data_IF_566989920270
#
_entry.id   IF_566989920270
#
_cell.length_a   1.000
_cell.length_b   1.000
_cell.length_c   1.000
_cell.angle_alpha   90.00
_cell.angle_beta   90.00
_cell.angle_gamma   90.00
#
_symmetry.space_group_name_H-M   'P 1'
#
loop_
_entity.id
_entity.type
_entity.pdbx_description
1 polymer ?
#
# COMPACT_ATOMS: atom_id res chain seq x y z
N UNK A 1 32.18 -7.08 -28.47
CA UNK A 1 31.11 -7.75 -28.32
C UNK A 1 30.21 -6.76 -28.86
N UNK A 2 29.61 -6.40 -30.20
CA UNK A 2 28.93 -6.11 -30.98
C UNK A 2 27.93 -6.56 -30.36
N UNK A 3 26.77 -5.28 -30.14
CA UNK A 3 25.00 -5.65 -29.73
C UNK A 3 25.07 -6.31 -31.15
N UNK A 4 24.03 -7.40 -30.56
CA UNK A 4 23.17 -8.23 -31.69
C UNK A 4 21.92 -7.34 -32.31
N UNK A 5 22.16 -6.44 -33.13
CA UNK A 5 21.07 -5.86 -33.70
C UNK A 5 19.33 -5.70 -33.83
N UNK A 6 19.20 -7.63 -33.50
CA UNK A 6 17.91 -8.60 -34.10
C UNK A 6 17.34 -8.67 -32.51
N UNK A 7 18.22 -8.23 -31.79
CA UNK A 7 17.07 -8.19 -30.08
C UNK A 7 17.06 -6.65 -29.99
N UNK A 8 17.31 -5.41 -30.72
CA UNK A 8 17.08 -4.18 -30.73
C UNK A 8 16.31 -4.32 -31.36
N UNK A 9 15.58 -4.51 -32.42
CA UNK A 9 14.52 -4.58 -33.43
C UNK A 9 13.62 -5.53 -32.75
N UNK A 10 13.56 -6.25 -32.15
CA UNK A 10 12.37 -7.35 -31.59
C UNK A 10 11.98 -5.84 -30.17
N UNK A 11 13.11 -5.45 -29.54
CA UNK A 11 12.49 -4.65 -28.62
C UNK A 11 11.48 -3.39 -28.90
N UNK A 12 11.76 -3.29 -30.19
CA UNK A 12 11.35 -1.95 -30.86
C UNK A 12 9.67 -1.79 -31.64
N UNK A 13 9.15 -3.40 -31.57
CA UNK A 13 8.10 -3.28 -32.06
C UNK A 13 6.63 -4.09 -30.98
N UNK A 14 7.02 -4.13 -30.12
CA UNK A 14 6.07 -4.13 -29.30
C UNK A 14 5.64 -2.89 -28.74
N UNK A 15 3.95 -3.18 -29.85
CA UNK A 15 3.15 -1.24 -29.52
C UNK A 15 3.08 -0.84 -28.25
N UNK A 16 3.91 0.09 -28.02
CA UNK A 16 3.94 0.94 -26.80
C UNK A 16 2.31 0.72 -25.79
N UNK A 17 1.91 0.30 -25.29
CA UNK A 17 0.51 1.05 -24.35
C UNK A 17 -0.55 0.50 -25.20
N UNK A 18 -1.28 -0.46 -24.22
CA UNK A 18 -2.68 -0.83 -24.15
C UNK A 18 -3.39 -0.10 -23.39
N UNK A 19 -3.19 1.17 -24.10
CA UNK A 19 -4.71 1.95 -23.02
C UNK A 19 -5.71 1.94 -22.95
N UNK A 20 -6.45 0.93 -23.53
CA UNK A 20 -8.06 0.22 -24.14
C UNK A 20 -7.85 -1.08 -22.85
N UNK A 21 -6.97 -1.67 -22.72
CA UNK A 21 -6.70 -2.77 -21.61
C UNK A 21 -6.72 -2.31 -19.91
N UNK A 22 -5.57 -1.22 -20.21
CA UNK A 22 -5.61 -0.18 -18.70
C UNK A 22 -6.96 0.54 -18.42
N UNK A 23 -7.67 0.92 -19.31
CA UNK A 23 -9.43 1.47 -19.11
C UNK A 23 -10.22 0.45 -18.74
N UNK A 24 -10.07 -0.87 -19.76
CA UNK A 24 -11.04 -2.49 -19.38
C UNK A 24 -10.78 -2.27 -17.94
N UNK A 25 -9.65 -2.53 -17.00
CA UNK A 25 -8.98 -2.99 -15.98
C UNK A 25 -9.37 -2.31 -15.13
N UNK A 26 -9.58 -0.49 -15.14
CA UNK A 26 -10.14 0.09 -14.34
C UNK A 26 -11.56 0.10 -14.22
N UNK A 27 -12.45 -0.21 -15.08
CA UNK A 27 -13.72 -0.40 -14.96
C UNK A 27 -13.69 -1.47 -13.93
N UNK A 28 -13.52 -2.84 -15.04
CA UNK A 28 -13.66 -4.17 -13.92
C UNK A 28 -13.17 -3.86 -12.73
N UNK A 29 -11.96 -2.88 -12.14
CA UNK A 29 -11.90 -2.87 -10.53
C UNK A 29 -13.02 -2.09 -10.11
N UNK A 30 -13.49 -0.76 -11.31
CA UNK A 30 -14.63 -0.29 -10.01
C UNK A 30 -15.87 -1.22 -9.97
N UNK A 31 -16.49 -2.25 -10.74
CA UNK A 31 -16.96 -2.97 -10.00
C UNK A 31 -17.28 -4.04 -9.38
N UNK A 32 -15.41 -4.61 -9.63
CA UNK A 32 -15.40 -5.30 -8.18
C UNK A 32 -15.09 -5.11 -6.45
N UNK A 33 -14.64 -3.56 -6.86
CA UNK A 33 -14.60 -2.75 -5.55
C UNK A 33 -15.90 -2.34 -5.27
N UNK A 34 -16.38 -1.84 -6.10
CA UNK A 34 -18.29 -1.53 -5.59
C UNK A 34 -18.98 -2.72 -4.93
N UNK A 35 -18.57 -3.92 -5.43
CA UNK A 35 -19.04 -5.43 -4.80
C UNK A 35 -18.96 -5.68 -3.55
N UNK A 36 -17.89 -5.37 -3.60
CA UNK A 36 -16.77 -5.42 -2.22
C UNK A 36 -17.28 -4.56 -1.30
N UNK A 37 -17.36 -3.12 -1.75
CA UNK A 37 -17.71 -2.32 -0.55
C UNK A 37 -19.48 -2.65 -0.48
N UNK A 38 -20.02 -3.25 -1.15
CA UNK A 38 -21.45 -3.22 0.00
C UNK A 38 -21.43 -4.81 0.65
N UNK A 39 -20.35 -5.32 0.41
CA UNK A 39 -20.73 -6.81 1.21
C UNK A 39 -19.89 -5.95 2.67
N UNK A 40 -18.76 -5.21 2.13
CA UNK A 40 -18.37 -4.21 3.51
C UNK A 40 -19.47 -3.44 4.52
N UNK A 41 -20.34 -2.78 4.20
CA UNK A 41 -21.42 -2.82 4.00
C UNK A 41 -22.33 -2.93 4.84
N UNK A 42 -22.08 -4.22 4.83
CA UNK A 42 -23.61 -5.47 5.31
C UNK A 42 -24.39 -6.06 4.56
N UNK A 43 -24.27 -5.90 3.47
CA UNK A 43 -25.52 -6.36 2.07
C UNK A 43 -24.98 -7.86 2.10
N UNK A 44 -26.26 -8.56 2.53
CA UNK A 44 -25.92 -9.72 2.64
C UNK A 44 -25.83 -10.28 1.14
N UNK A 45 -25.25 -11.71 0.79
CA UNK A 45 -24.99 -12.65 -0.42
C UNK A 45 -25.93 -12.12 -1.71
N UNK A 46 -27.26 -12.60 -0.71
CA UNK A 46 -28.72 -12.82 -1.52
C UNK A 46 -29.13 -11.31 -2.48
N UNK A 47 -28.93 -9.98 -1.67
CA UNK A 47 -29.00 -9.05 -1.74
C UNK A 47 -28.14 -8.04 -3.01
N UNK A 48 -26.41 -8.78 -3.16
CA UNK A 48 -25.95 -8.69 -3.49
C UNK A 48 -25.82 -8.98 -5.23
N UNK A 49 -26.74 -10.07 -5.64
CA UNK A 49 -27.18 -10.85 -7.13
C UNK A 49 -28.35 -9.85 -7.33
N UNK A 50 -29.45 -9.18 -7.53
CA UNK A 50 -30.11 -8.59 -7.79
C UNK A 50 -29.99 -7.30 -8.44
N UNK A 51 -27.97 -6.99 -8.09
CA UNK A 51 -27.71 -5.47 -8.62
C UNK A 51 -28.83 -4.63 -8.54
N UNK A 52 -29.33 -4.10 -7.26
CA UNK A 52 -30.42 -2.93 -6.93
C UNK A 52 -29.83 -1.46 -6.47
N UNK A 53 -30.20 -0.73 -6.89
CA UNK A 53 -29.58 0.76 -6.98
C UNK A 53 -29.50 1.28 -5.69
N UNK A 54 -30.27 0.61 -4.90
CA UNK A 54 -29.79 1.15 -3.20
C UNK A 54 -29.22 0.16 -2.86
N UNK A 55 -28.73 -1.06 -2.80
CA UNK A 55 -27.83 -1.93 -2.73
C UNK A 55 -25.95 -1.27 -3.19
N UNK A 56 -26.40 -0.93 -4.29
CA UNK A 56 -24.89 -0.19 -5.38
C UNK A 56 -24.87 0.96 -4.70
N UNK A 57 -25.54 1.64 -4.47
CA UNK A 57 -25.34 3.08 -3.59
C UNK A 57 -24.19 2.66 -2.21
N UNK A 58 -24.64 2.12 -1.59
CA UNK A 58 -24.00 1.50 -0.44
C UNK A 58 -22.25 1.23 -0.53
N UNK A 59 -22.41 0.76 -1.73
CA UNK A 59 -20.52 -0.02 -1.53
C UNK A 59 -19.81 1.35 -3.08
N UNK A 60 -20.74 1.89 -3.47
CA UNK A 60 -20.10 3.41 -3.95
C UNK A 60 -18.81 4.19 -3.31
N UNK A 61 -19.00 4.60 -1.74
CA UNK A 61 -17.88 5.01 -1.34
C UNK A 61 -16.61 4.43 -1.01
N UNK A 62 -16.85 2.95 -0.29
CA UNK A 62 -15.22 2.11 -0.34
C UNK A 62 -14.66 2.51 -1.82
N UNK A 63 -15.26 2.28 -2.88
CA UNK A 63 -15.07 2.11 -4.40
C UNK A 63 -14.16 3.25 -4.64
N UNK A 64 -14.58 4.65 -4.47
CA UNK A 64 -14.05 5.86 -4.74
C UNK A 64 -13.37 6.15 -3.56
N UNK A 65 -13.30 6.04 -2.79
CA UNK A 65 -11.99 5.88 -1.52
C UNK A 65 -10.75 5.04 -2.28
N UNK A 66 -11.15 3.75 -2.46
CA UNK A 66 -9.92 2.63 -2.51
C UNK A 66 -9.48 2.97 -3.53
N UNK A 67 -9.78 3.52 -5.06
CA UNK A 67 -9.68 3.62 -6.47
C UNK A 67 -9.00 5.00 -6.45
N UNK A 68 -9.34 5.99 -5.50
CA UNK A 68 -8.95 7.36 -5.47
C UNK A 68 -7.50 7.30 -4.87
N UNK A 69 -7.15 6.10 -3.88
CA UNK A 69 -5.93 6.15 -3.25
C UNK A 69 -4.90 5.54 -4.29
N UNK A 70 -5.22 4.30 -4.82
CA UNK A 70 -4.76 3.72 -6.16
C UNK A 70 -4.40 4.54 -7.10
N UNK A 71 -5.27 5.27 -7.74
CA UNK A 71 -4.76 6.36 -8.51
C UNK A 71 -3.97 7.55 -8.30
N UNK A 72 -4.35 7.91 -7.57
CA UNK A 72 -3.23 9.01 -7.24
C UNK A 72 -1.49 8.29 -6.86
N UNK A 73 -1.74 6.87 -6.01
CA UNK A 73 -0.30 6.55 -5.62
C UNK A 73 0.27 5.97 -7.15
N UNK A 74 -0.24 5.55 -7.95
CA UNK A 74 0.29 5.22 -9.37
C UNK A 74 0.68 6.53 -9.94
N UNK A 75 -0.22 7.33 -10.48
CA UNK A 75 -0.25 8.15 -11.24
C UNK A 75 0.76 9.29 -10.76
N UNK A 76 1.05 9.73 -9.70
CA UNK A 76 2.20 10.12 -9.04
C UNK A 76 3.48 9.89 -9.75
N UNK A 77 3.71 8.45 -9.57
CA UNK A 77 4.86 7.35 -9.93
C UNK A 77 4.79 7.95 -11.73
N UNK A 78 3.54 7.95 -12.40
CA UNK A 78 3.57 7.90 -13.77
C UNK A 78 4.43 9.01 -14.17
N UNK A 79 4.03 10.03 -13.24
CA UNK A 79 3.95 11.18 -13.71
C UNK A 79 6.06 11.59 -13.84
N UNK A 80 5.84 11.51 -12.83
CA UNK A 80 7.68 11.30 -12.57
C UNK A 80 8.52 10.30 -13.20
N UNK A 81 7.86 9.42 -14.16
CA UNK A 81 8.45 8.61 -14.94
C UNK A 81 8.44 9.15 -16.32
N UNK A 82 7.38 9.47 -16.67
CA UNK A 82 7.18 10.32 -17.94
C UNK A 82 8.07 11.55 -17.88
N UNK A 83 8.33 12.32 -16.85
CA UNK A 83 8.90 13.53 -16.60
C UNK A 83 10.62 13.41 -16.89
N UNK A 84 10.77 12.02 -16.05
CA UNK A 84 12.39 11.64 -16.65
C UNK A 84 12.73 10.70 -17.50
N UNK A 85 11.54 10.42 -18.37
CA UNK A 85 11.67 9.75 -20.23
C UNK A 85 11.69 8.63 -20.01
N UNK A 86 11.29 7.99 -18.77
CA UNK A 86 11.44 6.44 -18.14
C UNK A 86 10.40 5.74 -19.15
N UNK A 87 10.67 4.85 -19.88
CA UNK A 87 9.50 4.12 -20.69
C UNK A 87 8.38 3.26 -19.46
N UNK A 88 7.57 4.11 -18.91
CA UNK A 88 6.23 3.46 -18.21
C UNK A 88 5.06 3.02 -18.86
N UNK A 89 4.10 2.33 -18.40
CA UNK A 89 2.88 2.14 -18.34
C UNK A 89 2.02 3.21 -18.06
N UNK A 90 0.47 3.34 -18.58
CA UNK A 90 -0.28 3.94 -17.50
C UNK A 90 -0.77 2.91 -16.39
N UNK A 91 -0.94 2.99 -15.40
CA UNK A 91 -1.09 2.20 -14.19
C UNK A 91 -2.48 0.87 -14.50
N UNK A 92 -2.32 -0.28 -14.58
CA UNK A 92 -2.78 -1.07 -14.90
C UNK A 92 -3.43 -1.85 -13.20
N UNK A 93 -4.73 -2.01 -13.26
CA UNK A 93 -5.19 -2.25 -12.10
C UNK A 93 -5.76 -3.52 -11.97
N UNK A 94 -5.88 -4.25 -10.83
CA UNK A 94 -5.72 -5.65 -10.47
C UNK A 94 -7.12 -5.77 -10.07
N UNK A 95 -8.22 -5.93 -10.83
CA UNK A 95 -9.71 -6.69 -10.00
C UNK A 95 -9.54 -7.43 -9.75
N UNK A 96 -10.78 -7.61 -8.60
CA UNK A 96 -10.45 -9.26 -7.68
C UNK A 96 -11.95 -9.52 -7.41
N UNK A 97 -12.67 -10.31 -8.46
CA UNK A 97 -14.07 -10.70 -7.81
C UNK A 97 -14.62 -11.02 -6.16
N UNK A 98 -14.72 -10.38 -5.79
CA UNK A 98 -15.08 -10.69 -4.20
C UNK A 98 -15.92 -12.34 -3.78
N UNK A 99 -16.81 -12.33 -4.81
CA UNK A 99 -17.51 -13.41 -4.59
C UNK A 99 -17.06 -14.42 -5.10
N UNK A 100 -16.79 -14.25 -6.54
CA UNK A 100 -15.53 -15.84 -7.16
C UNK A 100 -14.43 -16.15 -6.23
N UNK A 101 -13.66 -15.44 -6.26
CA UNK A 101 -12.07 -15.45 -5.16
C UNK A 101 -12.44 -15.80 -3.93
N UNK A 102 -13.16 -15.24 -3.28
CA UNK A 102 -13.40 -14.84 -1.98
C UNK A 102 -12.71 -13.67 -0.97
N UNK A 103 -11.82 -13.00 -1.92
CA UNK A 103 -11.46 -11.79 -1.55
C UNK A 103 -11.80 -10.49 -1.06
N UNK A 104 -12.14 -10.16 -0.11
CA UNK A 104 -12.85 -8.93 0.49
C UNK A 104 -12.73 -7.42 -0.07
N UNK A 105 -11.50 -7.16 -0.62
CA UNK A 105 -11.16 -6.26 -0.84
C UNK A 105 -11.46 -5.44 -2.24
N UNK A 106 -11.93 -6.88 -3.02
CA UNK A 106 -12.18 -6.06 -4.31
C UNK A 106 -11.55 -6.01 -5.29
N UNK A 107 -9.79 -5.46 -5.04
CA UNK A 107 -8.57 -5.84 -6.00
C UNK A 107 -7.35 -5.77 -5.25
N UNK A 108 -6.44 -6.38 -5.83
CA UNK A 108 -4.94 -6.38 -5.29
C UNK A 108 -4.36 -5.09 -6.08
N UNK A 109 -4.84 -4.09 -5.97
CA UNK A 109 -4.47 -2.74 -5.75
C UNK A 109 -3.94 -2.59 -7.88
N UNK A 110 -3.06 -1.69 -7.86
CA UNK A 110 -2.15 -1.54 -9.16
C UNK A 110 -1.35 -1.49 -9.61
N UNK A 111 -0.63 -1.78 -10.63
CA UNK A 111 1.19 -1.51 -11.26
C UNK A 111 1.29 -0.76 -11.57
N UNK A 112 2.38 0.02 -12.06
CA UNK A 112 3.38 0.82 -12.73
C UNK A 112 3.89 -0.02 -13.38
N UNK A 113 4.01 -0.43 -15.03
CA UNK A 113 4.96 -1.41 -15.62
C UNK A 113 6.64 -0.40 -16.12
N UNK A 114 7.49 -0.47 -15.39
CA UNK A 114 8.67 0.21 -16.00
C UNK A 114 9.12 -0.66 -17.09
N UNK A 115 9.88 -0.34 -18.16
CA UNK A 115 10.42 -0.63 -19.15
C UNK A 115 11.91 -0.42 -19.69
N UNK A 116 12.56 0.40 -19.12
CA UNK A 116 13.38 1.29 -19.06
C UNK A 116 14.34 0.96 -17.96
N UNK A 117 15.26 1.41 -17.55
CA UNK A 117 16.44 1.32 -16.37
C UNK A 117 16.70 2.46 -15.94
N UNK A 118 16.49 2.89 -15.00
CA UNK A 118 16.66 4.47 -14.52
C UNK A 118 17.89 4.98 -14.46
N UNK A 119 17.57 5.93 -14.78
CA UNK A 119 19.15 6.78 -15.51
C UNK A 119 20.02 7.40 -14.41
N UNK A 120 19.55 7.20 -13.07
CA UNK A 120 20.37 8.02 -11.66
C UNK A 120 20.08 7.37 -10.41
N UNK A 121 20.58 7.80 -9.71
CA UNK A 121 19.84 7.44 -7.85
C UNK A 121 18.90 8.37 -7.57
N UNK A 122 19.12 9.53 -8.12
CA UNK A 122 18.23 10.41 -7.53
C UNK A 122 16.54 10.05 -8.42
N UNK A 123 16.64 9.58 -9.56
CA UNK A 123 15.51 9.42 -10.70
C UNK A 123 14.72 7.80 -9.96
N UNK A 124 15.79 6.98 -8.90
CA UNK A 124 15.68 5.98 -8.57
C UNK A 124 14.61 6.25 -6.88
N UNK A 125 15.26 7.69 -6.58
CA UNK A 125 14.46 7.31 -5.24
C UNK A 125 13.25 8.55 -5.15
N UNK A 126 13.02 8.96 -6.57
CA UNK A 126 12.11 10.04 -6.42
C UNK A 126 11.07 8.87 -7.26
N UNK A 127 11.39 7.79 -7.94
CA UNK A 127 10.10 6.85 -8.50
C UNK A 127 9.57 6.30 -7.24
N UNK A 128 10.77 5.87 -6.04
CA UNK A 128 10.25 5.04 -5.11
C UNK A 128 9.66 5.99 -3.84
N UNK A 129 10.08 6.88 -3.72
CA UNK A 129 9.54 7.97 -2.64
C UNK A 129 8.06 8.68 -3.02
N UNK A 130 8.16 8.88 -4.40
CA UNK A 130 6.49 9.98 -4.77
C UNK A 130 4.92 9.07 -4.35
N UNK A 131 5.03 7.55 -4.97
CA UNK A 131 4.17 6.87 -4.55
C UNK A 131 3.73 6.87 -3.77
N UNK A 132 4.75 6.86 -2.54
CA UNK A 132 4.11 5.81 -1.32
C UNK A 132 3.49 7.60 -0.36
N UNK A 133 4.05 8.32 -0.49
CA UNK A 133 4.03 9.61 0.03
C UNK A 133 2.82 10.37 -0.34
N UNK A 134 2.42 10.16 -1.38
CA UNK A 134 1.60 11.11 -2.14
C UNK A 134 -0.18 10.02 -1.84
N UNK A 135 0.65 8.39 -2.04
CA UNK A 135 -0.63 7.81 -1.54
C UNK A 135 -1.21 7.58 -0.20
N UNK A 136 0.08 8.32 0.78
CA UNK A 136 -0.58 8.29 2.22
C UNK A 136 -0.98 9.51 2.57
N UNK A 137 -0.94 10.52 2.00
CA UNK A 137 -1.38 11.47 2.03
C UNK A 137 -2.44 11.93 1.39
N UNK A 138 -3.29 10.78 0.68
CA UNK A 138 -4.85 10.95 0.58
C UNK A 138 -4.92 9.54 1.51
N UNK A 139 -4.50 8.80 1.79
CA UNK A 139 -5.07 7.96 3.05
C UNK A 139 -5.39 8.17 4.23
N UNK A 140 -4.52 9.30 4.47
CA UNK A 140 -4.60 10.33 6.41
C UNK A 140 -5.68 10.69 6.41
N UNK A 141 -6.03 11.61 4.99
CA UNK A 141 -7.96 12.31 5.56
C UNK A 141 -8.85 11.74 4.86
N UNK A 142 -9.11 10.21 4.37
CA UNK A 142 -9.66 9.44 3.89
C UNK A 142 -10.15 8.39 5.29
N UNK A 143 -8.87 8.63 5.40
CA UNK A 143 -8.85 7.14 7.01
C UNK A 143 -9.61 8.37 7.80
N UNK A 144 -9.20 9.26 8.54
CA UNK A 144 -9.67 10.05 9.16
C UNK A 144 -10.71 10.46 9.43
N UNK A 145 -11.26 10.61 8.20
CA UNK A 145 -13.50 10.80 7.67
C UNK A 145 -13.80 9.63 8.00
N UNK A 146 -13.10 8.05 7.32
CA UNK A 146 -13.99 6.88 7.30
C UNK A 146 -13.45 6.66 8.99
N UNK A 147 -13.34 6.75 9.98
CA UNK A 147 -12.99 6.61 10.90
C UNK A 147 -13.84 7.46 12.33
N UNK A 148 -14.08 8.67 11.72
CA UNK A 148 -15.20 9.47 11.95
C UNK A 148 -16.47 9.15 12.22
N UNK A 149 -16.27 8.25 11.07
CA UNK A 149 -18.10 7.55 10.75
C UNK A 149 -18.38 5.84 11.20
N UNK A 150 -17.40 5.69 12.28
CA UNK A 150 -16.90 4.22 12.73
C UNK A 150 -17.37 4.40 13.83
N UNK A 151 -18.56 2.93 14.04
CA UNK A 151 -18.72 3.13 15.44
C UNK A 151 -18.32 2.21 16.30
N UNK A 152 -18.58 2.62 17.75
CA UNK A 152 -17.56 1.66 18.73
C UNK A 152 -18.50 0.41 19.30
N UNK A 153 -18.04 -0.47 19.34
CA UNK A 153 -18.60 -1.77 19.96
C UNK A 153 -17.40 -2.24 21.20
N UNK A 154 -18.34 -3.02 21.72
CA UNK A 154 -17.27 -3.63 23.07
C UNK A 154 -16.41 -4.35 22.36
N UNK A 155 -15.46 -4.80 23.16
CA UNK A 155 -13.92 -5.62 22.19
C UNK A 155 -14.49 -6.82 22.70
N UNK A 156 -14.20 -7.96 21.26
CA UNK A 156 -14.43 -8.82 21.28
C UNK A 156 -12.90 -9.25 21.51
N UNK A 157 -12.61 -10.80 22.08
CA UNK A 157 -11.81 -11.62 22.99
C UNK A 157 -10.67 -11.46 21.61
N UNK A 158 -10.90 -11.51 20.34
CA UNK A 158 -10.09 -11.60 19.21
C UNK A 158 -10.27 -10.36 18.34
N UNK A 159 -8.96 -9.36 18.65
CA UNK A 159 -9.18 -8.16 17.54
C UNK A 159 -7.60 -8.03 16.48
N UNK A 160 -7.47 -8.03 15.70
CA UNK A 160 -5.80 -7.68 14.95
C UNK A 160 -6.13 -6.23 13.80
N UNK A 161 -4.98 -5.98 12.93
CA UNK A 161 -5.15 -4.74 12.77
C UNK A 161 -5.60 -4.45 11.08
N UNK A 162 -6.12 -5.88 10.80
CA UNK A 162 -6.78 -6.12 9.51
C UNK A 162 -8.17 -6.92 9.33
N UNK A 163 -8.52 -7.34 10.58
CA UNK A 163 -9.68 -8.31 11.15
C UNK A 163 -10.59 -6.94 11.11
N UNK A 164 -11.61 -6.95 10.12
CA UNK A 164 -12.38 -5.93 9.50
C UNK A 164 -13.82 -6.13 10.30
N UNK A 165 -13.95 -7.08 10.86
CA UNK A 165 -15.15 -7.55 11.99
C UNK A 165 -14.93 -6.47 13.83
N UNK A 166 -13.09 -6.91 13.80
CA UNK A 166 -12.64 -6.53 15.02
C UNK A 166 -11.25 -5.37 15.11
N UNK A 167 -11.10 -4.49 14.52
CA UNK A 167 -9.97 -3.74 14.39
C UNK A 167 -9.48 -3.01 15.92
N UNK A 168 -8.22 -3.16 16.21
CA UNK A 168 -7.09 -3.15 16.70
C UNK A 168 -6.44 -1.81 16.76
N UNK A 169 -6.59 -0.78 16.81
CA UNK A 169 -5.84 0.82 16.60
C UNK A 169 -4.45 0.29 17.69
N UNK A 170 -4.42 -0.03 18.36
CA UNK A 170 -2.67 -0.58 19.54
C UNK A 170 -1.75 -1.32 18.21
N UNK A 171 -2.36 -1.85 17.71
CA UNK A 171 -1.73 -3.14 16.73
C UNK A 171 -0.36 -1.98 15.68
N UNK A 172 -0.56 -0.62 15.81
CA UNK A 172 0.28 0.19 14.99
C UNK A 172 0.34 1.59 15.73
N UNK A 173 1.33 2.28 15.92
CA UNK A 173 1.46 3.83 16.57
C UNK A 173 0.67 4.29 15.37
N UNK A 174 1.27 4.44 14.85
CA UNK A 174 0.29 5.64 13.36
C UNK A 174 -1.02 5.58 13.72
N UNK A 175 -1.70 4.51 13.43
CA UNK A 175 -3.22 4.10 13.63
C UNK A 175 -3.76 4.41 14.52
N UNK A 176 -3.17 4.04 16.20
CA UNK A 176 -3.46 4.79 17.08
C UNK A 176 -3.66 6.55 17.17
N UNK A 177 -2.74 6.69 16.99
CA UNK A 177 -2.44 8.05 16.91
C UNK A 177 -3.85 8.50 16.00
N UNK A 178 -4.42 8.49 14.82
CA UNK A 178 -5.20 8.22 13.85
C UNK A 178 -6.24 8.06 14.28
N UNK A 179 -6.46 7.22 14.99
CA UNK A 179 -7.70 6.57 15.58
C UNK A 179 -8.52 7.71 16.90
N UNK A 180 -7.17 8.36 17.69
CA UNK A 180 -7.67 8.74 18.88
C UNK A 180 -7.98 9.84 18.25
N UNK A 181 -7.88 10.66 17.33
CA UNK A 181 -7.87 11.95 16.71
C UNK A 181 -9.35 12.23 15.73
N UNK A 182 -9.55 10.73 15.18
CA UNK A 182 -11.12 10.61 14.96
C UNK A 182 -11.89 10.64 15.58
N UNK A 183 -11.58 9.57 16.70
CA UNK A 183 -12.86 8.91 17.87
C UNK A 183 -12.04 9.89 18.89
N UNK A 184 -12.23 10.60 19.69
CA UNK A 184 -12.20 11.35 21.17
C UNK A 184 -12.43 10.19 22.58
N UNK A 185 -13.76 9.40 21.85
CA UNK A 185 -14.38 8.86 22.79
C UNK A 185 -13.74 7.24 23.22
N UNK A 186 -12.66 7.36 22.04
CA UNK A 186 -12.02 6.03 22.23
C UNK A 186 -11.55 5.19 23.46
N UNK A 187 -11.69 4.63 24.47
CA UNK A 187 -11.04 3.66 25.18
C UNK A 187 -10.55 3.00 25.25
N UNK A 188 -9.72 2.03 25.82
CA UNK A 188 -8.55 1.09 25.93
C UNK A 188 -9.44 -0.29 25.68
N UNK A 189 -10.91 -0.41 26.15
CA UNK A 189 -11.85 -1.56 25.92
C UNK A 189 -12.82 -1.72 24.58
N UNK A 190 -12.74 -0.59 24.35
CA UNK A 190 -13.60 -0.51 22.85
C UNK A 190 -12.82 -0.81 21.47
N UNK A 191 -13.69 -1.71 21.18
CA UNK A 191 -13.20 -2.05 19.35
C UNK A 191 -14.12 -1.12 18.38
N UNK A 192 -13.19 -0.92 17.36
CA UNK A 192 -14.02 -0.15 15.74
C UNK A 192 -14.55 -1.04 15.48
N UNK A 193 -15.81 -0.82 14.70
CA UNK A 193 -16.33 -1.45 13.65
C UNK A 193 -16.40 -0.31 12.27
N UNK A 194 -15.49 -0.50 11.69
CA UNK A 194 -14.52 -0.02 10.27
C UNK A 194 -16.18 0.35 9.34
N UNK A 195 -16.44 1.94 9.53
CA UNK A 195 -17.25 2.47 8.11
C UNK A 195 -16.33 1.73 6.92
N UNK A 196 -17.08 1.19 5.66
CA UNK A 196 -15.74 1.09 4.51
C UNK A 196 -15.58 1.57 3.77
N UNK A 197 -15.26 3.31 4.37
CA UNK A 197 -14.11 4.18 3.86
C UNK A 197 -13.20 4.27 4.73
N UNK A 198 -13.46 3.79 6.05
CA UNK A 198 -12.00 3.46 7.07
C UNK A 198 -11.28 2.32 6.60
N UNK A 199 -12.20 1.39 6.28
CA UNK A 199 -11.36 -0.04 5.84
C UNK A 199 -10.44 0.57 4.18
N UNK A 200 -11.20 1.25 3.52
CA UNK A 200 -10.01 1.56 2.64
C UNK A 200 -8.77 2.76 2.64
N UNK A 201 -9.23 3.43 3.79
CA UNK A 201 -8.33 3.70 4.91
C UNK A 201 -6.68 3.26 4.99
N UNK A 202 -7.20 1.70 5.87
CA UNK A 202 -6.59 1.13 6.27
C UNK A 202 -5.85 0.20 5.09
N UNK A 203 -6.29 -0.20 4.12
CA UNK A 203 -5.89 -1.01 3.07
C UNK A 203 -5.04 -0.03 1.96
N UNK A 204 -5.05 1.80 2.12
CA UNK A 204 -3.75 2.69 1.85
C UNK A 204 -2.93 2.58 2.73
N UNK A 205 -2.86 2.26 4.01
CA UNK A 205 -1.98 2.23 5.12
C UNK A 205 -0.99 0.82 5.04
N UNK A 206 -1.70 -0.54 4.33
CA UNK A 206 -1.24 -1.76 3.48
C UNK A 206 -0.44 -1.51 2.67
N UNK A 207 -1.03 -0.82 1.96
CA UNK A 207 -0.30 -0.33 0.59
C UNK A 207 0.93 0.31 0.75
N UNK A 208 1.08 1.29 1.36
CA UNK A 208 2.04 2.57 2.13
C UNK A 208 2.83 1.22 2.38
N UNK A 209 2.00 0.01 3.53
CA UNK A 209 3.84 -0.41 4.43
C UNK A 209 4.43 -1.56 3.44
N UNK A 210 3.57 -2.18 2.28
CA UNK A 210 3.96 -3.29 1.50
C UNK A 210 5.42 -2.22 0.57
N UNK A 211 4.96 -1.16 0.25
CA UNK A 211 5.88 -0.56 -0.86
C UNK A 211 7.12 0.03 0.22
N UNK A 212 6.89 0.70 0.88
CA UNK A 212 7.83 1.67 1.59
C UNK A 212 9.00 0.30 2.73
N UNK A 213 8.71 -1.20 2.48
CA UNK A 213 9.95 -1.91 2.49
C UNK A 213 10.80 -2.09 2.02
N UNK A 214 12.23 -1.48 2.92
CA UNK A 214 13.23 -1.53 2.12
C UNK A 214 13.69 -2.39 1.60
N UNK A 215 13.15 -3.08 0.52
CA UNK A 215 13.52 -5.05 0.03
C UNK A 215 13.31 -4.91 -2.00
N UNK A 216 14.15 -4.94 -1.98
CA UNK A 216 14.39 -5.45 -3.51
C UNK A 216 13.51 -4.24 -4.44
N UNK A 217 13.13 -4.91 -5.33
CA UNK A 217 12.30 -3.96 -6.28
C UNK A 217 11.00 -3.22 -5.51
N UNK A 218 10.76 -3.12 -4.38
CA UNK A 218 9.99 -2.24 -3.59
C UNK A 218 10.17 -0.86 -3.59
N UNK A 219 9.09 0.26 -3.59
CA UNK A 219 10.16 1.63 -3.47
C UNK A 219 10.80 1.84 -2.12
N UNK A 220 10.73 1.39 -1.12
CA UNK A 220 11.27 1.12 -0.09
C UNK A 220 12.75 1.03 -0.28
N UNK A 221 13.25 -0.68 -1.64
CA UNK A 221 14.20 -0.61 -1.45
C UNK A 221 14.62 0.03 -2.45
N UNK A 222 13.82 0.67 -3.18
CA UNK A 222 14.74 1.76 -4.50
C UNK A 222 15.01 3.23 -3.69
N UNK A 223 14.41 3.37 -2.69
CA UNK A 223 14.81 4.51 -1.59
C UNK A 223 15.74 4.35 -0.63
N UNK A 224 15.75 3.02 -0.42
CA UNK A 224 17.31 2.57 0.50
C UNK A 224 18.73 2.61 -0.31
N UNK A 225 18.28 1.95 -1.96
CA UNK A 225 19.55 2.00 -2.87
C UNK A 225 20.22 3.17 -3.09
N UNK A 226 18.68 3.85 -3.60
CA UNK A 226 19.44 5.47 -3.72
C UNK A 226 20.04 6.48 -2.78
N UNK A 227 19.82 5.62 -1.39
CA UNK A 227 20.66 6.34 -0.10
C UNK A 227 22.18 5.90 0.39
N UNK A 228 22.30 4.67 0.24
CA UNK A 228 23.23 3.55 0.61
C UNK A 228 23.86 3.20 -0.68
N UNK A 229 23.72 2.99 -2.00
CA UNK A 229 24.04 2.60 -2.94
C UNK A 229 23.43 0.75 -2.90
N UNK A 230 23.46 0.26 -3.84
CA UNK A 230 23.18 -0.87 -4.01
C UNK A 230 23.42 -1.92 -3.13
N UNK A 231 24.77 -2.34 -2.64
CA UNK A 231 25.08 -3.23 -2.18
C UNK A 231 24.84 -3.12 -0.73
N UNK A 232 24.65 -1.88 0.32
CA UNK A 232 24.27 -1.76 1.53
C UNK A 232 22.46 -1.47 1.41
N UNK A 233 21.79 -1.01 0.46
CA UNK A 233 20.57 -0.85 0.30
C UNK A 233 20.30 -2.82 0.54
N UNK A 234 21.13 -3.26 -0.24
CA UNK A 234 20.70 -4.90 -0.10
C UNK A 234 20.76 -5.96 1.11
N UNK A 235 21.80 -5.11 1.98
CA UNK A 235 21.91 -5.29 3.52
C UNK A 235 20.86 -5.52 3.88
N UNK A 236 20.72 -4.23 3.66
CA UNK A 236 19.03 -3.17 4.76
C UNK A 236 18.32 -3.87 4.41
N UNK A 237 18.13 -4.40 3.26
CA UNK A 237 16.70 -5.61 2.72
C UNK A 237 16.87 -7.11 3.45
N UNK A 238 18.19 -7.45 3.36
CA UNK A 238 18.37 -8.76 4.20
C UNK A 238 18.24 -8.40 5.68
N UNK A 239 18.79 -7.85 6.27
CA UNK A 239 18.11 -7.20 8.31
C UNK A 239 16.63 -6.68 7.99
N UNK A 240 16.09 -6.10 7.20
CA UNK A 240 14.68 -6.02 7.56
C UNK A 240 14.01 -7.10 7.18
N UNK A 241 14.29 -7.98 6.44
CA UNK A 241 13.64 -9.18 6.18
C UNK A 241 13.33 -9.53 7.81
N UNK A 242 14.62 -10.00 8.41
CA UNK A 242 14.68 -11.10 9.50
C UNK A 242 14.15 -10.40 10.25
N UNK A 243 13.76 -8.97 10.54
CA UNK A 243 13.39 -8.11 11.60
C UNK A 243 11.98 -8.81 11.50
N UNK A 244 11.18 -8.40 10.32
CA UNK A 244 9.69 -8.52 10.07
C UNK A 244 9.83 -10.16 10.18
N UNK A 245 10.30 -10.86 9.96
CA UNK A 245 9.73 -12.07 10.32
C UNK A 245 9.90 -12.47 12.06
N UNK A 246 10.81 -11.75 12.76
CA UNK A 246 10.93 -11.66 14.02
C UNK A 246 9.99 -11.46 14.62
N UNK A 247 9.48 -10.66 13.84
CA UNK A 247 8.16 -9.20 14.56
C UNK A 247 6.89 -10.35 14.09
N UNK A 248 6.87 -10.93 13.15
CA UNK A 248 5.83 -12.62 12.78
C UNK A 248 5.93 -13.74 13.96
N UNK A 249 7.09 -14.10 14.09
CA UNK A 249 7.53 -14.68 15.34
C UNK A 249 6.91 -14.53 16.76
N UNK A 250 7.21 -13.10 16.79
CA UNK A 250 6.68 -12.74 18.41
C UNK A 250 5.56 -12.81 18.46
N UNK A 251 4.66 -11.99 17.20
CA UNK A 251 3.29 -12.04 17.10
C UNK A 251 2.81 -13.51 16.67
N UNK A 252 3.12 -14.68 16.72
CA UNK A 252 2.79 -15.82 16.18
C UNK A 252 1.48 -16.28 16.11
N UNK A 253 0.43 -15.85 16.97
CA UNK A 253 -0.71 -15.90 17.61
C UNK A 253 -1.23 -15.47 16.63
N UNK A 254 -0.99 -13.79 15.74
CA UNK A 254 -1.85 -13.56 14.75
C UNK A 254 -1.54 -13.92 13.53
N UNK A 255 -2.36 -14.31 13.14
CA UNK A 255 -2.24 -14.95 11.06
C UNK A 255 -1.88 -13.93 10.56
N UNK A 256 -2.39 -12.64 10.45
CA UNK A 256 -1.60 -11.81 9.73
C UNK A 256 -0.61 -11.33 9.34
N UNK A 257 0.63 -11.29 10.42
CA UNK A 257 1.81 -10.81 10.53
C UNK A 257 2.64 -11.74 9.70
N UNK A 258 2.21 -12.92 9.59
CA UNK A 258 2.95 -14.04 8.65
C UNK A 258 2.65 -13.59 7.01
N UNK A 259 2.00 -12.83 6.66
CA UNK A 259 1.00 -12.86 4.74
C UNK A 259 3.09 -11.94 4.39
N UNK A 260 3.23 -10.93 5.62
CA UNK A 260 4.24 -9.76 4.87
C UNK A 260 5.76 -10.55 4.65
N UNK A 261 6.39 -11.01 6.07
CA UNK A 261 7.77 -12.05 5.63
C UNK A 261 7.36 -12.86 4.64
N UNK A 262 6.29 -14.07 4.49
CA UNK A 262 5.89 -14.83 3.39
C UNK A 262 6.22 -14.33 1.43
N UNK A 263 5.75 -13.10 1.73
CA UNK A 263 5.40 -11.72 0.40
C UNK A 263 7.39 -11.52 0.23
N UNK A 264 7.63 -11.19 1.16
CA UNK A 264 9.04 -10.51 1.49
C UNK A 264 10.15 -11.49 0.85
N UNK A 265 10.15 -13.22 1.39
CA UNK A 265 11.28 -14.13 1.24
C UNK A 265 10.94 -14.44 0.12
N UNK A 266 10.02 -14.70 -1.27
CA UNK A 266 10.24 -14.52 -2.24
C UNK A 266 10.62 -13.89 -3.50
N UNK A 267 10.61 -11.93 -3.06
CA UNK A 267 11.40 -11.75 -3.55
C UNK A 267 12.81 -11.47 -3.98
N UNK A 268 13.28 -10.83 -4.54
CA UNK A 268 14.79 -10.60 -4.61
C UNK A 268 15.43 -9.90 -3.85
N UNK A 269 16.03 -9.36 -3.36
CA UNK A 269 17.14 -8.76 -2.38
C UNK A 269 17.69 -7.40 -3.16
N UNK A 270 17.73 -7.56 -4.59
CA UNK A 270 18.82 -6.66 -5.46
C UNK A 270 17.42 -6.10 -6.29
N UNK A 271 17.84 -5.20 -6.62
CA UNK A 271 17.04 -5.01 -7.95
C UNK A 271 18.29 -4.32 -9.30
N UNK A 272 18.01 -4.30 -10.51
CA UNK A 272 18.59 -3.67 -11.41
C UNK A 272 19.51 -2.31 -10.72
N UNK A 273 20.41 -1.99 -10.94
CA UNK A 273 21.16 -0.84 -10.99
C UNK A 273 20.94 -0.01 -12.41
N UNK A 274 20.45 1.31 -11.49
CA UNK A 274 20.86 2.61 -12.16
C UNK A 274 21.99 3.00 -12.50
N UNK A 275 21.55 3.44 -14.36
CA UNK A 275 22.66 3.27 -15.40
C UNK A 275 23.85 4.73 -14.71
N UNK A 276 23.90 5.44 -13.58
CA UNK A 276 24.32 6.00 -13.37
C UNK A 276 24.53 5.76 -11.85
N UNK A 277 25.10 4.96 -10.87
CA UNK A 277 24.77 4.40 -9.44
C UNK A 277 25.72 5.01 -8.99
N UNK A 278 27.09 5.88 -9.39
CA UNK A 278 28.19 6.48 -9.06
C UNK A 278 27.74 8.02 -8.24
N UNK A 279 26.83 8.58 -8.62
CA UNK A 279 26.43 10.01 -8.42
C UNK A 279 25.40 9.88 -6.92
N UNK A 280 26.02 10.72 -6.06
CA UNK A 280 25.35 10.67 -4.92
C UNK A 280 23.91 11.60 -4.81
N UNK A 281 23.44 11.23 -3.89
CA UNK A 281 22.01 11.56 -3.23
C UNK A 281 22.05 12.66 -2.76
N UNK A 282 21.52 14.27 -2.77
CA UNK A 282 21.53 15.53 -2.01
C UNK A 282 20.77 15.20 -0.47
N UNK A 283 21.21 16.09 -0.01
CA UNK A 283 20.54 15.79 1.27
C UNK A 283 19.11 15.87 1.80
N UNK A 284 18.54 16.54 0.55
CA UNK A 284 17.18 16.81 1.04
C UNK A 284 16.21 15.54 0.56
N UNK A 285 16.78 14.75 -0.23
CA UNK A 285 16.20 13.52 -0.50
C UNK A 285 16.76 12.02 0.32
N UNK A 286 17.88 12.48 1.30
CA UNK A 286 18.25 11.38 2.12
C UNK A 286 17.04 11.86 3.54
N UNK A 287 16.94 13.06 4.12
CA UNK A 287 15.97 13.12 4.99
C UNK A 287 15.03 12.66 4.56
N UNK A 288 14.22 12.99 3.24
CA UNK A 288 12.88 12.55 2.77
C UNK A 288 13.15 11.16 2.86
N UNK A 289 13.89 10.45 2.39
CA UNK A 289 14.20 9.30 2.54
C UNK A 289 14.03 8.58 4.16
N UNK A 290 14.83 9.18 4.83
CA UNK A 290 14.98 8.78 6.49
C UNK A 290 13.23 8.97 7.24
N UNK A 291 12.55 10.12 6.86
CA UNK A 291 11.45 10.30 6.74
C UNK A 291 10.25 9.41 6.41
N UNK A 292 10.51 8.95 5.58
CA UNK A 292 9.63 7.91 4.83
C UNK A 292 10.23 6.38 5.54
N UNK A 293 11.10 6.30 5.96
CA UNK A 293 11.36 4.98 6.64
C UNK A 293 10.90 5.26 8.05
N UNK A 294 10.81 6.26 8.33
CA UNK A 294 10.57 6.40 10.07
C UNK A 294 8.92 6.17 9.72
N UNK A 295 8.21 6.30 8.79
CA UNK A 295 6.41 6.58 8.80
C UNK A 295 6.55 5.20 8.34
N UNK A 296 7.14 4.07 7.58
CA UNK A 296 7.18 2.54 7.62
C UNK A 296 6.93 1.98 9.04
N UNK A 297 7.79 2.82 9.95
CA UNK A 297 8.85 2.09 11.46
C UNK A 297 7.11 2.42 12.41
N UNK A 298 6.65 3.82 11.92
CA UNK A 298 5.36 4.35 12.90
C UNK A 298 4.31 3.56 12.17
N UNK A 299 4.45 2.66 11.40
CA UNK A 299 2.96 1.67 10.80
C UNK A 299 3.61 0.56 11.20
N UNK A 300 4.41 -0.18 11.40
CA UNK A 300 4.68 -1.64 11.45
C UNK A 300 4.58 -1.66 12.96
N UNK A 301 5.09 -0.88 13.95
CA UNK A 301 5.57 -0.89 15.32
C UNK A 301 3.96 -0.32 15.47
N UNK A 302 4.16 -2.02 17.12
CA UNK A 302 2.51 -1.35 17.76
C UNK A 302 3.40 0.07 19.00
N UNK A 303 1.67 0.47 19.02
CA UNK A 303 1.85 1.27 19.74
C UNK A 303 2.23 1.28 21.24
N UNK A 304 3.21 1.96 21.67
CA UNK A 304 3.94 1.71 22.82
C UNK A 304 3.40 2.13 24.52
N UNK A 305 3.06 1.08 25.63
CA UNK A 305 2.04 0.98 26.19
C UNK A 305 1.85 2.42 27.29
N UNK A 306 2.93 2.71 27.55
CA UNK A 306 2.59 4.07 27.65
C UNK A 306 2.04 5.11 26.96
N UNK A 307 2.28 4.98 25.57
CA UNK A 307 1.26 6.07 25.21
C UNK A 307 -0.26 5.80 24.74
N UNK A 308 -0.06 4.05 24.41
CA UNK A 308 -1.84 3.55 24.43
C UNK A 308 -2.70 3.94 25.69
N UNK A 309 -1.93 4.05 27.13
CA UNK A 309 -2.53 4.32 28.12
C UNK A 309 -2.54 5.80 28.17
N UNK A 310 -1.82 6.80 27.96
CA UNK A 310 -1.93 7.86 27.74
C UNK A 310 -2.89 8.39 26.49
N UNK A 311 -3.47 7.86 25.67
CA UNK A 311 -4.38 8.23 24.27
C UNK A 311 -5.25 7.47 24.82
N UNK A 312 -5.45 6.37 25.46
CA UNK A 312 -6.98 5.84 25.65
C UNK A 312 -7.59 5.34 27.23
N UNK A 313 -6.75 5.65 28.01
CA UNK A 313 -6.74 5.49 29.25
C UNK A 313 -7.44 6.62 30.35
N UNK A 314 -8.01 7.58 29.97
CA UNK A 314 -9.27 8.52 30.46
C UNK A 314 -10.28 7.89 30.20
#
# INVERSE_FOLDING_TARGET
MVPNSQIAHLNQQQTLFHPMIAFGLFIATLCTTTLAGMALAGVSAEEIFPLNLPSIAKGIPYCVAITLILTVYHLSQYIIAKRNQIKASLPYFIPVPPVVLGFPFGTFGAFLQVRSPMPNRKVLFDMGFVGPVVGALMTFPILLWGLSHSTLIASPEESGLFNIASFDPKASLLIALLSKLALPELTLNAAVELHPVAIAGCLGILIATINLMPVGQLNGGKIVHAMFGQRTGALIGQVARILVLLLAYVHREQQEFWILPILLFFMPSVDEPALNDVSELDNRRDFLGLAALALLVSIILPAPPALTHLLFGA
#
